data_IF_405987796425
#
_entry.id   IF_405987796425
#
_cell.length_a   1.000
_cell.length_b   1.000
_cell.length_c   1.000
_cell.angle_alpha   90.00
_cell.angle_beta   90.00
_cell.angle_gamma   90.00
#
_symmetry.space_group_name_H-M   'P 1'
#
loop_
_entity.id
_entity.type
_entity.pdbx_description
1 polymer ?
#
# COMPACT_ATOMS: atom_id res chain seq x y z
N UNK A 1 39.65 45.26 -36.15
CA UNK A 1 39.69 45.12 -34.68
C UNK A 1 39.15 44.09 -33.79
N UNK A 2 39.15 42.76 -33.46
CA UNK A 2 37.74 42.18 -32.57
C UNK A 2 38.69 42.14 -31.21
N UNK A 3 38.14 42.84 -30.67
CA UNK A 3 38.32 43.17 -29.22
C UNK A 3 37.27 41.90 -28.67
N UNK A 4 38.58 40.83 -27.93
CA UNK A 4 37.75 39.29 -27.12
C UNK A 4 37.29 40.31 -25.66
N UNK A 5 36.01 40.70 -25.57
CA UNK A 5 35.16 40.43 -24.63
C UNK A 5 35.36 39.17 -23.87
N UNK A 6 36.45 39.41 -23.09
CA UNK A 6 37.21 38.45 -22.21
C UNK A 6 36.42 38.28 -20.80
N UNK A 7 34.97 37.08 -21.06
CA UNK A 7 33.99 37.06 -19.99
C UNK A 7 34.64 36.50 -18.80
N UNK A 8 34.94 37.20 -17.78
CA UNK A 8 35.78 36.92 -16.81
C UNK A 8 34.37 35.88 -15.85
N UNK A 9 34.92 34.50 -16.29
CA UNK A 9 33.78 33.30 -15.22
C UNK A 9 34.42 33.66 -13.65
N UNK A 10 34.11 34.21 -13.28
CA UNK A 10 33.67 34.43 -11.44
C UNK A 10 33.52 32.93 -11.08
N UNK A 11 34.22 32.26 -10.92
CA UNK A 11 33.92 30.76 -10.14
C UNK A 11 33.83 30.80 -8.96
N UNK A 12 33.02 30.30 -8.25
CA UNK A 12 32.68 29.28 -7.14
C UNK A 12 34.26 29.65 -5.82
N UNK A 13 33.64 30.18 -4.96
CA UNK A 13 34.83 30.86 -3.79
C UNK A 13 34.59 29.01 -2.76
N UNK A 14 35.72 28.38 -2.52
CA UNK A 14 35.34 27.57 -1.19
C UNK A 14 34.67 27.74 -0.29
N UNK A 15 34.98 28.86 0.30
CA UNK A 15 33.79 29.17 0.97
C UNK A 15 32.50 29.27 1.41
N UNK A 16 32.08 30.18 -0.14
CA UNK A 16 30.60 29.71 -0.27
C UNK A 16 29.89 28.51 -0.65
N UNK A 17 30.94 27.66 -1.06
CA UNK A 17 30.73 26.22 -1.34
C UNK A 17 30.51 25.27 -0.06
N UNK A 18 31.37 25.62 0.85
CA UNK A 18 31.23 25.02 2.30
C UNK A 18 29.71 25.54 3.13
N UNK A 19 29.55 26.68 3.12
CA UNK A 19 28.59 27.58 4.13
C UNK A 19 27.13 26.45 2.83
N UNK A 20 27.31 26.42 1.76
CA UNK A 20 26.00 25.52 0.98
C UNK A 20 25.60 24.21 1.70
N UNK A 21 26.84 23.40 1.77
CA UNK A 21 26.36 21.40 2.04
C UNK A 21 26.45 22.06 3.44
N UNK A 22 27.34 22.84 4.46
CA UNK A 22 26.59 23.30 6.02
C UNK A 22 25.16 23.78 6.28
N UNK A 23 24.60 24.41 5.57
CA UNK A 23 23.49 24.68 5.52
C UNK A 23 22.18 23.45 5.12
N UNK A 24 22.41 22.83 3.96
CA UNK A 24 21.59 21.76 3.90
C UNK A 24 22.29 20.78 4.49
N UNK A 25 23.22 20.37 4.89
CA UNK A 25 22.69 19.45 6.53
C UNK A 25 22.46 19.40 7.13
N UNK A 26 22.50 21.18 8.14
CA UNK A 26 21.63 20.84 9.14
C UNK A 26 19.91 20.99 9.11
N UNK A 27 19.51 21.15 7.91
CA UNK A 27 17.91 21.04 7.59
C UNK A 27 17.61 19.79 7.34
N UNK A 28 18.70 19.22 5.89
CA UNK A 28 18.18 17.61 6.03
C UNK A 28 18.35 17.14 7.36
N UNK A 29 19.21 17.57 8.49
CA UNK A 29 19.55 17.14 9.51
C UNK A 29 17.60 16.11 10.59
N UNK A 30 17.04 17.62 10.29
CA UNK A 30 15.86 17.40 10.70
C UNK A 30 14.57 17.29 9.59
N UNK A 31 14.51 17.42 8.64
CA UNK A 31 13.82 16.98 7.81
C UNK A 31 13.61 15.14 7.27
N UNK A 32 14.87 14.97 6.88
CA UNK A 32 14.92 13.47 6.53
C UNK A 32 14.15 12.04 7.63
N UNK A 33 14.26 12.42 9.16
CA UNK A 33 12.98 11.71 9.82
C UNK A 33 11.61 11.87 9.39
N UNK A 34 10.81 13.28 9.60
CA UNK A 34 9.71 13.46 9.62
C UNK A 34 9.34 12.74 7.75
N UNK A 35 10.26 13.50 6.86
CA UNK A 35 10.13 12.24 5.39
C UNK A 35 9.53 11.23 5.34
N UNK A 36 10.70 10.20 6.52
CA UNK A 36 10.73 8.73 6.12
C UNK A 36 9.33 8.69 6.93
N UNK A 37 8.80 9.02 7.94
CA UNK A 37 7.43 9.05 8.24
C UNK A 37 5.85 9.33 7.79
N UNK A 38 6.35 10.13 6.56
CA UNK A 38 5.28 10.63 5.87
C UNK A 38 5.62 9.68 4.39
N UNK A 39 7.07 8.93 4.39
CA UNK A 39 6.77 7.67 2.96
C UNK A 39 5.60 6.79 3.70
N UNK A 40 6.11 6.35 5.22
CA UNK A 40 5.35 5.03 5.13
C UNK A 40 3.90 5.63 5.46
N UNK A 41 3.65 6.42 5.94
CA UNK A 41 1.97 6.98 6.32
C UNK A 41 1.22 6.80 4.67
N UNK A 42 2.12 7.24 4.06
CA UNK A 42 0.95 7.22 1.71
C UNK A 42 1.55 5.68 1.97
N UNK A 43 2.38 5.01 1.85
CA UNK A 43 2.72 3.24 2.25
C UNK A 43 1.13 2.93 2.49
N UNK A 44 1.48 2.85 4.07
CA UNK A 44 0.11 2.56 4.67
C UNK A 44 -1.32 2.91 3.74
N UNK A 45 -1.42 3.91 3.37
CA UNK A 45 -2.68 4.55 2.50
C UNK A 45 -3.10 3.69 1.78
N UNK A 46 -1.89 3.68 0.84
CA UNK A 46 -1.73 2.18 -0.76
C UNK A 46 -2.06 1.15 -0.33
N UNK A 47 -1.83 0.62 0.93
CA UNK A 47 -1.63 -1.44 1.42
C UNK A 47 -3.25 -0.71 1.66
N UNK A 48 -3.81 -0.11 2.24
CA UNK A 48 -5.15 0.23 2.77
C UNK A 48 -6.05 -0.11 1.49
N UNK A 49 -5.81 0.81 0.83
CA UNK A 49 -7.06 0.71 -0.97
C UNK A 49 -6.95 -0.97 -1.24
N UNK A 50 -5.69 -1.01 -1.27
CA UNK A 50 -5.75 -2.67 -1.62
C UNK A 50 -6.28 -3.37 -1.28
N UNK A 51 -5.92 -3.48 0.24
CA UNK A 51 -7.60 -4.84 0.99
C UNK A 51 -8.93 -4.65 0.89
N UNK A 52 -9.10 -2.95 0.75
CA UNK A 52 -10.52 -2.53 0.38
C UNK A 52 -11.14 -2.83 -1.05
N UNK A 53 -9.99 -2.90 -1.88
CA UNK A 53 -10.63 -3.10 -3.52
C UNK A 53 -10.60 -4.79 -3.12
N UNK A 54 -9.99 -5.67 -2.84
CA UNK A 54 -9.88 -6.93 -2.55
C UNK A 54 -11.08 -7.44 -1.82
N UNK A 55 -11.40 -6.59 -0.68
CA UNK A 55 -12.58 -6.80 -0.19
C UNK A 55 -13.69 -6.54 -1.24
N UNK A 56 -13.90 -5.42 -1.64
CA UNK A 56 -15.13 -4.93 -2.60
C UNK A 56 -15.26 -5.72 -3.66
N UNK A 57 -13.96 -6.65 -4.09
CA UNK A 57 -14.17 -7.52 -5.09
C UNK A 57 -14.99 -9.12 -4.89
N UNK A 58 -14.55 -9.55 -3.55
CA UNK A 58 -14.86 -10.76 -2.79
C UNK A 58 -16.69 -10.16 -2.64
N UNK A 59 -17.17 -8.97 -2.04
CA UNK A 59 -18.82 -8.47 -2.37
C UNK A 59 -19.25 -8.55 -4.13
N UNK A 60 -18.43 -8.42 -4.79
CA UNK A 60 -19.58 -8.21 -5.98
C UNK A 60 -19.47 -10.01 -6.33
N UNK A 61 -18.24 -11.10 -6.20
CA UNK A 61 -18.21 -11.68 -6.16
C UNK A 61 -19.39 -12.88 -6.24
N UNK A 62 -19.64 -12.55 -4.38
CA UNK A 62 -20.76 -13.32 -3.30
C UNK A 62 -22.05 -12.80 -4.29
N UNK A 63 -22.23 -11.64 -4.46
CA UNK A 63 -23.39 -11.37 -4.90
C UNK A 63 -23.76 -11.72 -6.64
N UNK A 64 -22.78 -11.34 -7.82
CA UNK A 64 -23.10 -12.24 -8.77
C UNK A 64 -23.27 -13.52 -8.75
N UNK A 65 -22.78 -14.21 -7.81
CA UNK A 65 -22.97 -15.64 -7.63
C UNK A 65 -23.84 -16.40 -7.02
N UNK A 66 -24.56 -15.34 -6.07
CA UNK A 66 -25.51 -15.61 -4.81
C UNK A 66 -24.77 -16.24 -3.43
N UNK A 67 -23.44 -16.62 -3.50
CA UNK A 67 -23.43 -16.77 -2.29
C UNK A 67 -22.94 -16.21 -1.03
N UNK A 68 -23.96 -17.01 -0.27
CA UNK A 68 -24.73 -16.43 1.32
C UNK A 68 -23.66 -17.08 2.02
N UNK A 69 -22.65 -17.65 2.33
CA UNK A 69 -22.00 -18.05 3.42
C UNK A 69 -20.98 -18.98 2.88
N UNK A 70 -19.86 -18.52 3.43
CA UNK A 70 -18.70 -18.78 3.44
C UNK A 70 -17.52 -18.09 4.22
N UNK A 71 -16.45 -18.19 4.24
CA UNK A 71 -14.90 -17.46 4.95
C UNK A 71 -13.99 -17.10 3.59
N UNK A 72 -13.51 -16.03 3.38
CA UNK A 72 -12.53 -15.69 2.69
C UNK A 72 -11.32 -15.03 3.46
N UNK A 73 -10.08 -15.94 3.78
CA UNK A 73 -8.88 -15.67 4.63
C UNK A 73 -8.11 -14.97 3.85
N UNK A 74 -7.52 -13.90 4.41
CA UNK A 74 -6.47 -12.92 3.21
C UNK A 74 -5.21 -13.15 4.19
N UNK A 75 -4.01 -13.07 3.19
CA UNK A 75 -2.43 -13.03 4.25
C UNK A 75 -1.77 -12.59 3.04
N UNK A 76 -0.71 -11.97 3.35
CA UNK A 76 0.10 -11.75 2.67
C UNK A 76 1.42 -12.67 2.75
N UNK A 77 2.26 -12.99 1.54
CA UNK A 77 2.83 -13.91 1.16
C UNK A 77 4.01 -13.30 1.22
N UNK A 78 5.40 -14.19 1.08
CA UNK A 78 6.26 -14.31 1.39
C UNK A 78 6.94 -12.87 0.13
N UNK A 79 6.49 -12.95 -0.84
CA UNK A 79 7.08 -11.86 -1.83
C UNK A 79 6.64 -10.39 -1.48
N UNK A 80 5.54 -10.30 -0.17
CA UNK A 80 4.55 -9.35 -0.16
C UNK A 80 3.92 -8.73 -0.81
N UNK A 81 2.96 -9.87 -1.36
CA UNK A 81 1.84 -9.47 -2.11
C UNK A 81 0.77 -10.14 -1.18
N UNK A 82 -0.46 -9.64 -1.44
CA UNK A 82 -1.46 -9.93 -0.73
C UNK A 82 -2.29 -11.11 -1.63
N UNK A 83 -2.67 -12.21 -0.90
CA UNK A 83 -3.00 -13.33 -1.09
C UNK A 83 -4.43 -13.64 -0.32
N UNK A 84 -5.16 -14.62 -1.23
CA UNK A 84 -6.54 -14.84 -0.37
C UNK A 84 -7.11 -16.31 -0.37
N UNK A 85 -7.36 -17.09 0.63
CA UNK A 85 -7.62 -18.53 -0.13
C UNK A 85 -9.47 -18.78 0.86
N UNK A 86 -10.03 -19.60 0.58
CA UNK A 86 -11.18 -20.13 0.76
C UNK A 86 -11.44 -21.23 1.91
N UNK A 87 -12.45 -21.20 2.35
CA UNK A 87 -12.70 -22.00 3.55
C UNK A 87 -13.25 -23.16 3.20
N UNK A 88 -13.41 -24.45 3.40
CA UNK A 88 -13.63 -25.71 2.56
C UNK A 88 -15.23 -25.72 3.10
N UNK A 89 -15.83 -26.06 1.68
CA UNK A 89 -17.30 -25.64 1.31
C UNK A 89 -17.67 -24.99 0.66
N UNK A 90 -16.60 -23.57 0.35
CA UNK A 90 -17.11 -22.66 -0.37
C UNK A 90 -17.51 -23.15 -1.70
N UNK A 91 -18.53 -22.45 -2.45
CA UNK A 91 -19.25 -22.47 -3.52
C UNK A 91 -18.04 -22.57 -4.77
N UNK A 92 -17.79 -23.63 -5.54
CA UNK A 92 -16.39 -23.40 -6.72
C UNK A 92 -16.89 -22.18 -7.31
N UNK A 93 -17.91 -22.03 -8.23
CA UNK A 93 -18.72 -20.92 -8.94
C UNK A 93 -18.23 -19.63 -8.27
N UNK A 94 -17.96 -19.03 -7.02
CA UNK A 94 -17.20 -18.08 -6.42
C UNK A 94 -16.01 -18.04 -6.11
N UNK A 95 -15.17 -18.79 -5.94
CA UNK A 95 -13.95 -19.06 -6.29
C UNK A 95 -13.27 -18.41 -7.99
N UNK A 96 -14.09 -18.94 -8.19
CA UNK A 96 -13.91 -18.51 -10.10
C UNK A 96 -14.22 -17.06 -10.56
N UNK A 97 -15.37 -17.18 -10.00
CA UNK A 97 -15.77 -15.85 -10.40
C UNK A 97 -14.71 -14.48 -9.29
N UNK A 98 -14.47 -14.48 -7.95
CA UNK A 98 -13.10 -13.80 -7.75
C UNK A 98 -11.85 -13.86 -8.15
N UNK A 99 -11.85 -15.11 -8.94
CA UNK A 99 -9.75 -15.40 -9.34
C UNK A 99 -10.85 -14.46 -10.83
N UNK A 100 -11.47 -14.22 -11.37
CA UNK A 100 -11.83 -13.64 -12.88
C UNK A 100 -11.83 -11.75 -12.54
N UNK A 101 -12.44 -11.20 -10.90
CA UNK A 101 -12.50 -9.93 -10.93
C UNK A 101 -10.81 -9.61 -10.47
N UNK A 102 -10.24 -10.24 -9.26
CA UNK A 102 -8.96 -10.11 -8.90
C UNK A 102 -8.11 -11.13 -8.65
N UNK A 103 -6.94 -11.57 -9.17
CA UNK A 103 -6.00 -12.06 -9.30
C UNK A 103 -5.14 -12.67 -8.13
N UNK A 104 -5.22 -13.72 -7.46
CA UNK A 104 -4.48 -13.51 -5.82
C UNK A 104 -2.83 -13.23 -5.94
N UNK A 105 -2.60 -12.34 -5.50
CA UNK A 105 -1.24 -11.77 -5.44
C UNK A 105 -1.06 -10.62 -6.48
N UNK A 106 -2.58 -9.82 -6.55
CA UNK A 106 -2.44 -8.80 -8.00
C UNK A 106 -2.01 -7.60 -7.28
N UNK A 107 -2.10 -7.48 -5.69
CA UNK A 107 -1.31 -6.28 -5.05
C UNK A 107 -0.18 -6.44 -4.06
N UNK A 108 0.66 -5.46 -3.93
CA UNK A 108 2.23 -5.88 -3.67
C UNK A 108 2.20 -4.73 -2.53
N UNK A 109 1.72 -5.68 -1.15
CA UNK A 109 1.94 -4.37 0.22
C UNK A 109 3.30 -3.84 0.01
N UNK A 110 3.43 -2.40 0.58
CA UNK A 110 4.04 -1.57 0.63
C UNK A 110 4.49 -0.87 2.15
N UNK A 111 4.16 -1.17 2.91
CA UNK A 111 4.00 -0.54 4.29
C UNK A 111 4.57 -1.67 5.59
N UNK A 112 5.15 -1.24 6.75
CA UNK A 112 5.55 -2.24 7.51
C UNK A 112 4.65 -3.19 8.02
N UNK A 113 3.53 -2.34 8.69
CA UNK A 113 2.06 -3.36 8.78
C UNK A 113 1.30 -3.61 7.57
N UNK A 114 1.19 -3.63 6.16
CA UNK A 114 0.95 -4.19 5.43
C UNK A 114 1.18 -5.67 4.93
N UNK A 115 2.72 -5.75 5.27
CA UNK A 115 3.79 -6.69 4.79
C UNK A 115 3.40 -7.60 5.70
N UNK A 116 2.88 -6.86 6.84
CA UNK A 116 2.37 -8.52 8.07
C UNK A 116 0.67 -8.56 8.05
N UNK A 117 -0.34 -8.08 7.37
CA UNK A 117 -1.32 -7.77 6.79
C UNK A 117 -2.11 -9.37 7.08
N UNK A 118 -3.09 -9.39 7.66
CA UNK A 118 -4.02 -10.83 7.94
C UNK A 118 -5.52 -10.11 8.60
N UNK A 119 -6.44 -11.12 7.35
CA UNK A 119 -7.67 -11.03 7.59
C UNK A 119 -8.99 -11.91 7.29
N UNK A 120 -10.09 -11.67 7.52
CA UNK A 120 -11.05 -12.82 7.28
C UNK A 120 -12.11 -11.98 6.84
N UNK A 121 -12.68 -11.82 6.07
CA UNK A 121 -14.29 -11.99 5.51
C UNK A 121 -14.89 -12.72 5.56
N UNK A 122 -16.50 -12.88 6.35
CA UNK A 122 -17.11 -13.77 6.00
C UNK A 122 -18.56 -13.36 5.84
N UNK A 123 -19.03 -14.05 4.46
CA UNK A 123 -20.02 -14.36 3.75
C UNK A 123 -21.41 -14.47 4.53
N UNK A 124 -22.34 -13.78 4.48
CA UNK A 124 -23.51 -13.92 4.83
C UNK A 124 -24.50 -13.46 4.43
N UNK A 125 -26.14 -13.31 4.85
CA UNK A 125 -27.37 -13.32 3.77
C UNK A 125 -27.46 -11.58 3.53
N UNK A 126 -26.31 -11.01 4.73
CA UNK A 126 -26.50 -9.63 4.75
C UNK A 126 -25.28 -8.96 4.23
N UNK A 127 -24.76 -10.03 3.77
CA UNK A 127 -23.56 -9.96 2.94
C UNK A 127 -21.77 -9.79 3.27
N UNK A 128 -20.84 -9.48 3.15
CA UNK A 128 -19.42 -9.47 3.32
C UNK A 128 -19.51 -8.90 4.57
N UNK A 129 -18.91 -9.31 5.39
CA UNK A 129 -18.42 -8.58 6.49
C UNK A 129 -16.62 -8.85 6.87
N UNK A 130 -15.99 -7.67 7.75
CA UNK A 130 -14.61 -8.63 8.05
C UNK A 130 -14.97 -9.36 9.44
N UNK A 131 -14.19 -10.07 9.84
CA UNK A 131 -14.71 -10.77 10.94
C UNK A 131 -13.44 -10.73 12.05
N UNK A 132 -12.42 -10.64 11.42
CA UNK A 132 -11.11 -10.45 12.03
C UNK A 132 -9.98 -9.97 11.03
N UNK A 133 -9.52 -8.82 11.11
CA UNK A 133 -8.40 -8.61 10.53
C UNK A 133 -7.23 -7.69 11.30
N UNK A 134 -5.73 -7.64 10.63
CA UNK A 134 -4.83 -6.82 11.50
C UNK A 134 -4.67 -5.46 11.04
N UNK A 135 -3.85 -4.91 12.00
CA UNK A 135 -4.31 -3.22 11.10
C UNK A 135 -3.19 -2.94 10.43
N UNK A 136 -3.40 -2.00 9.34
CA UNK A 136 -2.40 -1.23 8.55
C UNK A 136 -2.53 -0.03 9.07
N UNK A 137 -1.06 0.39 9.89
CA UNK A 137 -0.93 1.91 10.67
C UNK A 137 -2.94 2.24 11.36
N UNK A 138 -2.39 3.67 11.61
CA UNK A 138 -3.64 4.34 11.82
C UNK A 138 -4.93 4.34 11.15
N UNK A 139 -4.57 4.61 9.77
CA UNK A 139 -5.65 4.78 8.72
C UNK A 139 -6.37 3.13 8.42
N UNK A 140 -6.33 2.57 8.91
CA UNK A 140 -6.80 1.20 8.80
C UNK A 140 -8.34 1.08 10.17
N UNK A 141 -9.66 2.06 9.87
CA UNK A 141 -10.58 1.26 10.65
C UNK A 141 -10.84 0.55 9.89
N UNK A 142 -11.69 -0.77 10.56
CA UNK A 142 -12.50 -1.69 9.73
C UNK A 142 -13.68 -0.89 8.94
N UNK A 143 -14.04 -1.19 7.83
CA UNK A 143 -15.09 -1.20 7.22
C UNK A 143 -15.96 -1.97 7.72
N UNK A 144 -16.75 -1.53 8.77
CA UNK A 144 -18.21 -1.72 9.32
C UNK A 144 -18.88 -2.48 8.29
#
# INVERSE_FOLDING_TARGET
MIEKLKKSKKGFTLVELIVVIAIIGVLAAVLVPQYIQYIEKSREGTDVNAVEELFHSVEIAAATTGTKSGTVSISVDENDKLTYSFSSGMAANMQTELASITASGKYTMKSTDGKAFTGTITLSTSGATWTTHSKIGSNFSAIS
#
